data_IF_223936490614
#
_entry.id   IF_223936490614
#
_cell.length_a   1.000
_cell.length_b   1.000
_cell.length_c   1.000
_cell.angle_alpha   90.00
_cell.angle_beta   90.00
_cell.angle_gamma   90.00
#
_symmetry.space_group_name_H-M   'P 1'
#
loop_
_entity.id
_entity.type
_entity.pdbx_description
1 polymer ?
#
# COMPACT_ATOMS: atom_id res chain seq x y z
N UNK A 1 8.74 -0.62 16.01
CA UNK A 1 7.89 -2.28 15.66
C UNK A 1 7.18 -2.50 15.08
N UNK A 2 6.52 -2.03 13.79
CA UNK A 2 5.35 -2.61 12.81
C UNK A 2 6.07 -2.55 11.88
N UNK A 3 7.11 -2.03 11.56
CA UNK A 3 8.28 -1.84 10.14
C UNK A 3 8.88 -3.19 10.04
N UNK A 4 9.76 -3.51 11.52
CA UNK A 4 10.34 -4.85 11.92
C UNK A 4 9.37 -5.88 11.90
N UNK A 5 8.10 -6.04 12.50
CA UNK A 5 6.99 -6.98 12.20
C UNK A 5 6.72 -7.13 10.67
N UNK A 6 6.69 -6.54 10.01
CA UNK A 6 7.07 -6.75 8.60
C UNK A 6 7.64 -6.89 7.68
N UNK A 7 8.91 -6.89 8.76
CA UNK A 7 10.31 -7.79 7.77
C UNK A 7 10.81 -8.70 8.24
N UNK A 8 10.74 -9.11 9.85
CA UNK A 8 11.27 -10.19 10.17
C UNK A 8 9.67 -11.27 10.08
N UNK A 9 8.67 -10.80 9.92
CA UNK A 9 7.65 -12.02 9.51
C UNK A 9 7.99 -11.99 8.01
N UNK A 10 8.32 -13.34 7.55
CA UNK A 10 8.86 -14.06 6.48
C UNK A 10 7.47 -14.66 5.84
N UNK A 11 6.53 -13.27 5.87
CA UNK A 11 4.84 -13.28 4.72
C UNK A 11 5.60 -13.21 3.43
N UNK A 12 5.02 -14.79 2.61
CA UNK A 12 6.21 -14.55 1.35
C UNK A 12 5.00 -14.01 0.56
N UNK A 13 6.00 -12.80 -0.33
CA UNK A 13 5.77 -11.47 -0.96
C UNK A 13 5.24 -12.76 -2.23
N UNK A 14 4.33 -12.89 -2.63
CA UNK A 14 3.92 -13.87 -3.93
C UNK A 14 2.79 -13.22 -4.62
N UNK A 15 3.17 -12.57 -5.69
CA UNK A 15 2.16 -11.71 -6.42
C UNK A 15 2.95 -10.62 -7.59
N UNK A 16 2.57 -11.14 -8.68
CA UNK A 16 3.31 -9.66 -9.25
C UNK A 16 2.52 -8.30 -9.21
N UNK A 17 3.66 -7.56 -8.18
CA UNK A 17 3.03 -6.26 -8.12
C UNK A 17 2.83 -5.08 -9.54
N UNK A 18 1.83 -4.60 -9.03
CA UNK A 18 1.03 -3.95 -10.03
C UNK A 18 1.82 -2.70 -10.10
N UNK A 19 2.99 -1.50 -10.83
CA UNK A 19 3.62 -0.78 -10.48
C UNK A 19 3.08 0.40 -11.80
N UNK A 20 3.27 2.02 -11.56
CA UNK A 20 3.38 2.90 -12.52
C UNK A 20 4.66 3.84 -12.32
N UNK A 21 5.36 4.21 -13.72
CA UNK A 21 6.47 5.53 -13.42
C UNK A 21 5.63 6.85 -13.28
N UNK A 22 6.01 7.65 -11.74
CA UNK A 22 5.86 9.21 -12.04
C UNK A 22 6.61 9.48 -13.56
N UNK A 23 6.63 10.78 -13.52
CA UNK A 23 6.94 11.94 -14.61
C UNK A 23 8.39 12.49 -13.50
N UNK A 24 8.59 12.58 -12.40
CA UNK A 24 9.92 12.92 -11.70
C UNK A 24 10.94 11.03 -11.94
N UNK A 25 10.45 9.97 -12.51
CA UNK A 25 11.12 9.10 -12.71
C UNK A 25 10.93 8.11 -11.75
N UNK A 26 9.90 8.29 -10.67
CA UNK A 26 9.97 7.19 -9.31
C UNK A 26 8.63 6.22 -10.21
N UNK A 27 9.10 5.42 -9.26
CA UNK A 27 7.87 3.82 -9.10
C UNK A 27 7.09 3.79 -8.13
N UNK A 28 5.25 4.32 -8.51
CA UNK A 28 4.61 4.57 -7.44
C UNK A 28 4.19 2.67 -7.89
N UNK A 29 3.93 1.33 -6.64
CA UNK A 29 3.54 0.45 -6.62
C UNK A 29 2.35 0.39 -5.58
N UNK A 30 1.48 -0.92 -6.15
CA UNK A 30 0.83 -1.39 -5.05
C UNK A 30 0.34 -2.84 -4.82
N UNK A 31 0.51 -3.08 -3.37
CA UNK A 31 0.55 -4.53 -3.11
C UNK A 31 -0.36 -5.15 -2.12
N UNK A 32 -1.32 -6.31 -2.27
CA UNK A 32 -1.74 -6.81 -0.57
C UNK A 32 -0.95 -7.46 0.06
N UNK A 33 -0.96 -7.44 1.43
CA UNK A 33 -1.14 -7.42 2.28
C UNK A 33 -0.97 -8.54 3.82
N UNK A 34 -0.63 -9.39 3.75
CA UNK A 34 -1.93 -10.55 4.47
C UNK A 34 -1.85 -9.76 5.95
N UNK A 35 -2.71 -9.68 7.00
CA UNK A 35 -2.77 -9.18 8.17
C UNK A 35 -3.23 -11.13 9.11
N UNK A 36 -2.48 -11.28 9.65
CA UNK A 36 -2.40 -13.14 10.21
C UNK A 36 -2.96 -12.24 11.76
N UNK A 37 -2.90 -11.34 12.54
CA UNK A 37 -3.50 -10.77 13.51
C UNK A 37 -5.36 -11.33 13.46
N UNK A 38 -5.88 -11.19 12.58
CA UNK A 38 -7.18 -11.48 12.64
C UNK A 38 -7.41 -13.01 12.22
N UNK A 39 -8.59 -13.33 12.53
CA UNK A 39 -9.35 -14.46 11.54
C UNK A 39 -10.70 -14.55 11.64
N UNK A 40 -11.69 -14.21 10.36
CA UNK A 40 -10.24 -14.81 8.78
C UNK A 40 -9.40 -13.67 8.73
N UNK A 41 -8.31 -14.03 7.78
CA UNK A 41 -7.27 -12.99 7.41
C UNK A 41 -7.90 -12.38 6.53
N UNK A 42 -7.57 -10.72 7.21
CA UNK A 42 -7.30 -9.61 6.21
C UNK A 42 -6.25 -9.47 4.86
N UNK A 43 -6.95 -9.31 3.92
CA UNK A 43 -5.68 -8.58 2.75
C UNK A 43 -6.17 -7.04 2.84
N UNK A 44 -5.02 -6.81 2.86
CA UNK A 44 -5.33 -5.29 2.92
C UNK A 44 -4.16 -4.60 1.70
N UNK A 45 -4.49 -3.51 1.02
CA UNK A 45 -3.73 -3.00 0.29
C UNK A 45 -2.84 -1.71 0.72
N UNK A 46 -1.56 -1.74 0.60
CA UNK A 46 -0.48 -1.11 0.89
C UNK A 46 0.51 -0.17 -1.39
N UNK A 47 0.22 0.55 -0.52
CA UNK A 47 1.09 1.51 -1.51
C UNK A 47 2.60 1.92 -1.88
N UNK A 48 3.40 1.87 -2.07
CA UNK A 48 5.00 2.41 -1.79
C UNK A 48 5.42 2.84 -2.83
N UNK A 49 6.71 3.74 -2.82
CA UNK A 49 7.48 4.07 -4.21
C UNK A 49 8.76 3.35 -3.74
N UNK A 50 9.26 2.90 -4.93
CA UNK A 50 10.62 2.31 -5.20
C UNK A 50 11.73 3.08 -5.98
N UNK A 51 12.81 2.88 -6.02
CA UNK A 51 14.13 3.13 -7.29
C UNK A 51 13.38 2.79 -8.41
N UNK A 52 13.87 3.19 -9.00
CA UNK A 52 13.31 3.14 -10.87
C UNK A 52 14.75 2.72 -11.52
N UNK A 53 15.49 2.03 -10.88
CA UNK A 53 16.47 1.38 -11.56
C UNK A 53 16.81 -0.18 -10.21
N UNK A 54 18.07 -0.79 -11.23
CA UNK A 54 17.72 -2.06 -10.32
C UNK A 54 18.99 -1.43 -9.31
N UNK A 55 18.79 -1.69 -7.69
CA UNK A 55 18.17 -3.00 -7.29
C UNK A 55 16.66 -2.70 -6.92
N UNK A 56 16.12 -1.69 -7.50
CA UNK A 56 14.66 -1.61 -7.05
C UNK A 56 14.58 -1.67 -5.79
N UNK A 57 15.21 -0.91 -4.82
CA UNK A 57 14.78 -0.75 -3.35
C UNK A 57 13.22 0.12 -2.80
N UNK A 58 12.53 -0.50 -2.07
CA UNK A 58 11.50 0.11 -1.21
C UNK A 58 11.84 1.41 -0.78
N UNK A 59 11.17 2.09 -0.88
CA UNK A 59 11.81 3.70 -0.71
C UNK A 59 10.89 4.17 0.74
N UNK A 60 9.59 4.28 0.42
CA UNK A 60 8.57 4.39 1.54
C UNK A 60 7.53 3.42 1.11
N UNK A 61 6.76 3.48 2.33
CA UNK A 61 5.31 2.56 2.36
C UNK A 61 3.98 3.38 3.09
N UNK A 62 3.19 3.26 2.28
CA UNK A 62 1.94 3.98 2.89
C UNK A 62 1.39 2.98 4.15
N UNK A 63 0.43 3.47 5.21
CA UNK A 63 -0.26 2.48 6.08
C UNK A 63 -1.13 1.52 5.48
N UNK A 64 -1.49 0.57 5.43
CA UNK A 64 -2.50 -0.45 5.02
C UNK A 64 -3.52 0.29 5.15
N UNK A 65 -4.29 0.28 3.51
CA UNK A 65 -5.28 0.80 3.26
C UNK A 65 -6.88 -0.53 2.60
N UNK A 66 -7.50 0.16 2.99
CA UNK A 66 -8.80 -0.58 3.13
C UNK A 66 -9.82 0.21 0.95
N UNK A 67 -9.52 -0.68 -0.29
CA UNK A 67 -10.19 -0.24 -0.89
C UNK A 67 -11.58 0.15 -1.13
N UNK A 68 -12.05 1.49 -1.01
CA UNK A 68 -13.39 1.23 -2.04
C UNK A 68 -13.70 2.02 -2.95
N UNK A 69 -15.08 2.00 -3.71
CA UNK A 69 -15.58 2.62 -4.80
C UNK A 69 -15.37 4.35 -4.72
N UNK A 70 -15.72 4.53 -3.69
CA UNK A 70 -15.49 6.32 -3.86
C UNK A 70 -14.64 6.71 -3.02
N UNK A 71 -13.45 6.11 -1.66
CA UNK A 71 -12.90 6.47 -1.34
C UNK A 71 -11.74 4.94 -0.42
N UNK A 72 -10.57 5.22 -0.32
CA UNK A 72 -9.63 4.32 0.38
C UNK A 72 -9.69 5.23 2.44
N UNK A 73 -10.38 3.87 2.80
CA UNK A 73 -10.53 3.98 4.08
C UNK A 73 -9.28 3.49 4.84
N UNK A 74 -9.60 3.67 6.24
CA UNK A 74 -8.48 2.87 6.93
C UNK A 74 -9.18 1.00 7.61
N UNK A 75 -8.39 0.41 7.12
CA UNK A 75 -8.48 -0.73 7.60
C UNK A 75 -9.51 -1.29 8.88
N UNK A 76 -10.53 -0.89 9.07
CA UNK A 76 -11.15 -1.20 10.66
C UNK A 76 -12.62 -1.84 10.84
N UNK A 77 -12.63 -2.35 9.33
CA UNK A 77 -13.69 -3.08 9.37
C UNK A 77 -14.09 -4.74 8.65
N UNK A 78 -14.91 -5.30 8.84
CA UNK A 78 -14.93 -6.83 8.29
C UNK A 78 -15.44 -6.45 6.69
N UNK A 79 -15.87 -5.43 5.85
CA UNK A 79 -16.05 -4.85 4.38
C UNK A 79 -14.25 -4.92 3.88
N UNK A 80 -13.44 -4.45 4.57
CA UNK A 80 -12.27 -4.55 4.15
C UNK A 80 -11.70 -6.06 4.22
N UNK A 81 -12.18 -7.19 4.51
CA UNK A 81 -11.27 -8.21 4.30
C UNK A 81 -11.45 -8.38 3.00
N UNK A 82 -10.49 -9.23 2.92
CA UNK A 82 -10.24 -9.95 1.23
C UNK A 82 -9.70 -9.08 0.27
N UNK A 83 -9.15 -8.27 0.13
CA UNK A 83 -8.56 -7.57 -1.11
C UNK A 83 -7.31 -8.10 -1.77
N UNK A 84 -7.54 -8.00 -3.53
CA UNK A 84 -6.31 -8.80 -4.01
C UNK A 84 -6.11 -7.38 -4.87
N UNK A 85 -5.10 -6.43 -4.76
CA UNK A 85 -4.73 -5.55 -5.87
C UNK A 85 -3.70 -6.34 -6.94
N UNK A 86 -4.79 -5.65 -8.49
CA UNK A 86 -4.20 -6.13 -9.68
C UNK A 86 -3.34 -5.49 -10.32
N UNK A 87 -3.90 -4.34 -10.73
CA UNK A 87 -3.45 -2.88 -11.30
C UNK A 87 -3.41 -1.84 -10.66
N UNK A 88 -2.82 -0.94 -11.20
CA UNK A 88 -2.19 0.42 -11.06
C UNK A 88 -2.19 1.04 -12.45
N UNK A 89 -3.00 2.24 -12.21
CA UNK A 89 -2.77 3.24 -13.55
C UNK A 89 -3.13 4.22 -13.06
N UNK A 90 -1.80 5.20 -13.49
CA UNK A 90 -1.75 6.93 -13.47
C UNK A 90 -1.69 7.94 -14.35
N UNK A 91 -2.80 9.06 -14.19
CA UNK A 91 -2.73 9.71 -15.19
C UNK A 91 -2.53 11.23 -14.75
N UNK A 92 -0.98 11.54 -14.48
CA UNK A 92 -0.54 12.68 -14.01
C UNK A 92 -1.48 14.22 -14.49
N UNK A 93 -2.10 13.98 -15.91
CA UNK A 93 -2.50 15.43 -16.41
C UNK A 93 -3.88 15.66 -15.61
N UNK A 94 -4.44 14.36 -15.34
CA UNK A 94 -5.87 14.72 -13.93
C UNK A 94 -5.61 14.47 -12.86
N UNK A 95 -4.22 14.53 -12.00
CA UNK A 95 -3.82 13.72 -10.76
C UNK A 95 -5.08 12.92 -10.63
N UNK A 96 -4.88 11.56 -10.99
CA UNK A 96 -5.73 10.05 -10.73
C UNK A 96 -5.02 9.64 -10.95
N UNK A 97 -5.23 8.21 -9.64
CA UNK A 97 -4.88 6.88 -10.26
C UNK A 97 -6.06 5.97 -9.78
N UNK A 98 -6.11 4.81 -11.10
CA UNK A 98 -6.38 4.34 -10.94
C UNK A 98 -6.29 2.69 -10.57
N UNK A 99 -7.08 2.00 -9.02
CA UNK A 99 -6.56 0.75 -8.83
C UNK A 99 -7.75 0.05 -8.85
N UNK A 100 -6.99 -1.25 -9.35
CA UNK A 100 -7.73 -1.91 -10.05
C UNK A 100 -7.75 -3.33 -8.41
N UNK A 101 -8.78 -3.50 -8.15
CA UNK A 101 -8.49 -4.62 -7.14
C UNK A 101 -9.72 -5.88 -7.25
N UNK A 102 -9.41 -7.52 -6.30
CA UNK A 102 -10.31 -8.21 -6.31
C UNK A 102 -10.81 -7.90 -4.51
N UNK A 103 -12.27 -8.29 -4.58
CA UNK A 103 -12.64 -7.94 -2.98
C UNK A 103 -13.88 -8.96 -3.17
N UNK A 104 -13.45 -10.02 -1.58
CA UNK A 104 -14.25 -11.58 -1.35
C UNK A 104 -13.74 -12.14 -2.27
N UNK A 105 -13.25 -12.58 -3.26
CA UNK A 105 -12.78 -13.31 -4.78
C UNK A 105 -14.60 -13.39 -5.57
N UNK A 106 -14.95 -12.32 -5.04
CA UNK A 106 -16.28 -12.61 -6.14
C UNK A 106 -16.68 -11.49 -7.14
N UNK A 107 -15.36 -10.41 -6.73
CA UNK A 107 -15.85 -8.88 -7.76
C UNK A 107 -14.67 -8.69 -7.93
N UNK A 108 -14.34 -7.48 -9.28
CA UNK A 108 -13.90 -6.64 -9.60
C UNK A 108 -13.91 -5.13 -9.88
N UNK A 109 -13.49 -4.53 -9.09
CA UNK A 109 -13.67 -3.36 -8.46
C UNK A 109 -12.59 -2.63 -8.96
N UNK A 110 -12.45 -0.88 -8.81
CA UNK A 110 -11.78 -0.06 -9.38
C UNK A 110 -11.81 0.84 -9.03
N UNK A 111 -10.99 1.33 -7.66
CA UNK A 111 -10.72 2.78 -6.62
C UNK A 111 -10.22 3.92 -7.74
N UNK A 112 -11.06 5.00 -7.55
CA UNK A 112 -10.86 6.46 -8.64
C UNK A 112 -10.05 7.20 -7.37
N UNK A 113 -8.94 7.59 -7.23
CA UNK A 113 -7.75 8.26 -6.27
C UNK A 113 -7.21 9.48 -7.01
N UNK A 114 -7.45 10.55 -5.94
CA UNK A 114 -5.80 11.73 -6.52
C UNK A 114 -4.98 11.19 -6.33
N UNK A 115 -4.32 11.10 -7.11
CA UNK A 115 -2.82 10.70 -7.53
C UNK A 115 -1.87 11.54 -6.26
N UNK A 116 -1.96 12.81 -5.95
CA UNK A 116 -1.26 13.33 -5.10
C UNK A 116 -1.00 12.96 -3.47
N UNK A 117 -2.81 12.48 -2.65
CA UNK A 117 -3.11 11.64 -2.35
C UNK A 117 -2.23 10.67 -2.08
N UNK A 118 -2.27 9.66 -2.74
CA UNK A 118 -1.70 8.31 -2.91
C UNK A 118 -0.14 8.48 -2.89
N UNK A 119 0.22 9.68 -3.33
CA UNK A 119 1.81 9.62 -3.45
C UNK A 119 2.13 10.37 -1.86
N UNK A 120 1.29 11.22 -1.41
CA UNK A 120 1.64 11.32 0.03
C UNK A 120 1.29 10.35 1.41
N UNK A 121 0.69 9.70 0.60
CA UNK A 121 0.38 8.31 1.57
C UNK A 121 1.55 7.08 1.55
N UNK A 122 2.31 7.50 0.19
CA UNK A 122 3.17 6.24 -0.05
C UNK A 122 4.40 6.95 0.72
N UNK A 123 4.39 8.05 1.00
CA UNK A 123 5.38 8.72 1.84
C UNK A 123 5.67 8.81 3.24
N UNK A 124 4.61 8.29 3.71
CA UNK A 124 4.22 8.90 4.84
C UNK A 124 5.46 8.16 5.90
N UNK A 125 6.14 6.39 5.64
CA UNK A 125 6.71 6.09 6.31
C UNK A 125 7.37 5.72 5.27
N UNK A 126 9.30 6.54 5.56
CA UNK A 126 10.64 6.71 4.74
C UNK A 126 11.42 5.40 5.11
N UNK A 127 11.97 4.97 4.26
CA UNK A 127 12.68 3.80 4.71
C UNK A 127 14.12 4.05 4.33
N UNK A 128 14.76 5.39 5.44
CA UNK A 128 16.24 6.05 4.98
C UNK A 128 16.92 4.96 5.07
N UNK A 129 18.31 5.12 4.41
CA UNK A 129 19.63 3.72 4.89
C UNK A 129 19.85 4.39 6.36
N UNK A 130 19.50 5.64 6.91
CA UNK A 130 20.19 5.54 8.48
C UNK A 130 18.64 4.66 9.35
N UNK A 131 19.24 3.81 10.01
CA UNK A 131 18.48 3.02 10.96
C UNK A 131 17.39 3.61 11.47
N UNK A 132 15.80 2.70 11.18
CA UNK A 132 14.98 2.91 12.01
C UNK A 132 15.01 4.02 13.31
N UNK A 133 14.38 5.19 13.07
CA UNK A 133 14.53 5.79 14.52
C UNK A 133 12.81 5.54 14.69
N UNK A 134 12.73 4.93 16.52
CA UNK A 134 12.02 4.30 17.32
C UNK A 134 11.27 5.88 17.47
N UNK A 135 10.69 6.90 17.02
CA UNK A 135 9.54 7.68 16.82
C UNK A 135 8.87 8.05 15.82
N UNK A 136 7.96 7.63 15.61
CA UNK A 136 6.69 8.24 16.76
C UNK A 136 5.48 7.19 16.30
N UNK A 137 5.44 5.76 17.30
CA UNK A 137 4.34 5.11 17.71
C UNK A 137 4.11 4.85 18.85
N UNK A 138 4.33 6.16 20.18
CA UNK A 138 3.70 5.30 21.20
C UNK A 138 2.98 6.89 21.31
N UNK A 139 1.67 7.21 20.91
CA UNK A 139 0.75 7.91 22.17
C UNK A 139 -0.85 8.10 21.28
N UNK A 140 -1.18 7.29 21.19
CA UNK A 140 -2.66 6.28 21.13
C UNK A 140 -2.97 5.07 21.85
N UNK A 141 -2.81 4.87 23.08
CA UNK A 141 -3.24 4.40 23.44
C UNK A 141 -3.34 4.78 25.19
N UNK A 142 -4.60 5.92 25.93
CA UNK A 142 -4.77 6.25 27.03
C UNK A 142 -5.95 6.85 26.49
#
# INVERSE_FOLDING_TARGET
DFLETYLTLQQELRGGTPYSRLRDGSLIAAMHVKDATHSPALYSTIVYLLEPRPPFRIKSVSPKLCLSDLHPEMPISASCALQFVVGLQVDETRNLALISFGELDQHMKIARVPLDWLVALARVHSLDDAGVSDSECVSFMQ
#
